data_IF_359238782141
#
_entry.id   IF_359238782141
#
_cell.length_a   1.000
_cell.length_b   1.000
_cell.length_c   1.000
_cell.angle_alpha   90.00
_cell.angle_beta   90.00
_cell.angle_gamma   90.00
#
_symmetry.space_group_name_H-M   'P 1'
#
loop_
_entity.id
_entity.type
_entity.pdbx_description
1 polymer ?
#
# COMPACT_ATOMS: atom_id res chain seq x y z
N UNK A 1 -1.11 -11.92 5.53
CA UNK A 1 -0.30 -10.94 5.32
C UNK A 1 -1.07 -9.63 4.70
N UNK A 2 -1.78 -9.58 3.85
CA UNK A 2 -2.73 -8.15 2.94
C UNK A 2 -3.75 -8.19 3.97
N UNK A 3 -4.11 -9.00 4.18
CA UNK A 3 -5.28 -8.61 4.87
C UNK A 3 -5.70 -7.95 6.27
N UNK A 4 -3.92 -8.10 6.89
CA UNK A 4 -3.46 -7.67 8.06
C UNK A 4 -2.98 -6.22 7.89
N UNK A 5 -2.62 -6.04 6.57
CA UNK A 5 -2.27 -4.61 6.34
C UNK A 5 -3.46 -3.88 5.68
N UNK A 6 -4.70 -4.32 5.31
CA UNK A 6 -5.21 -3.68 4.83
C UNK A 6 -6.17 -3.31 5.87
N UNK A 7 -6.71 -4.24 7.28
CA UNK A 7 -7.72 -3.81 8.52
C UNK A 7 -6.37 -2.87 9.05
N UNK A 8 -5.06 -3.05 9.36
CA UNK A 8 -4.91 -1.80 9.61
C UNK A 8 -4.60 -0.37 9.38
N UNK A 9 -4.84 -0.10 7.59
CA UNK A 9 -5.11 0.97 6.85
C UNK A 9 -6.35 1.51 7.30
N UNK A 10 -7.31 0.39 7.45
CA UNK A 10 -8.89 1.08 7.45
C UNK A 10 -8.60 1.45 8.55
N UNK A 11 -8.20 0.68 9.63
CA UNK A 11 -7.93 1.10 11.48
C UNK A 11 -7.40 2.70 11.60
N UNK A 12 -6.15 3.19 11.05
CA UNK A 12 -5.62 4.60 11.33
C UNK A 12 -7.10 5.40 10.05
N UNK A 13 -7.47 4.90 9.10
CA UNK A 13 -8.28 5.78 8.27
C UNK A 13 -9.14 6.13 8.89
N UNK A 14 -9.74 5.41 10.13
CA UNK A 14 -11.14 5.29 10.91
C UNK A 14 -10.62 6.66 11.99
N UNK A 15 -9.52 6.41 12.41
CA UNK A 15 -9.16 7.06 13.68
C UNK A 15 -8.08 8.25 13.15
N UNK A 16 -7.75 8.85 11.82
CA UNK A 16 -7.62 9.90 10.63
C UNK A 16 -9.04 10.81 10.79
N UNK A 17 -9.94 10.06 10.60
CA UNK A 17 -11.17 10.23 10.20
C UNK A 17 -12.22 11.06 11.39
N UNK A 18 -11.65 10.70 12.51
CA UNK A 18 -12.20 11.41 13.94
C UNK A 18 -11.28 11.90 14.83
N UNK A 19 -9.96 12.47 13.92
CA UNK A 19 -9.18 13.05 14.67
C UNK A 19 -9.84 15.21 14.77
N UNK A 20 -9.98 15.20 15.90
CA UNK A 20 -11.06 16.67 16.23
C UNK A 20 -9.86 17.74 15.27
N UNK A 21 -8.65 17.83 15.24
CA UNK A 21 -8.07 19.09 14.56
C UNK A 21 -8.19 18.94 13.16
N UNK A 22 -8.88 18.07 12.61
CA UNK A 22 -9.70 18.38 11.03
C UNK A 22 -10.89 19.22 11.17
N UNK A 23 -11.71 18.91 12.37
CA UNK A 23 -12.86 19.89 12.36
C UNK A 23 -12.42 21.59 12.35
N UNK A 24 -11.30 21.89 12.23
CA UNK A 24 -10.83 23.26 12.41
C UNK A 24 -10.69 23.82 10.88
N UNK A 25 -10.43 23.04 10.18
CA UNK A 25 -9.73 23.09 8.78
C UNK A 25 -11.16 22.91 7.92
N UNK A 26 -11.09 23.85 6.95
CA UNK A 26 -12.17 23.84 5.73
C UNK A 26 -11.40 24.39 4.41
N UNK A 27 -10.09 24.45 3.92
CA UNK A 27 -9.36 24.55 3.35
C UNK A 27 -9.43 23.43 2.00
N UNK A 28 -9.13 23.90 0.77
CA UNK A 28 -10.09 22.87 -0.45
C UNK A 28 -9.18 21.53 0.01
N UNK A 29 -7.64 21.70 -0.15
CA UNK A 29 -6.76 20.31 -0.16
C UNK A 29 -7.00 19.78 1.18
N UNK A 30 -7.57 20.25 2.60
CA UNK A 30 -8.12 19.30 3.77
C UNK A 30 -9.18 18.74 3.19
N UNK A 31 -10.13 19.31 2.59
CA UNK A 31 -11.60 18.87 2.46
C UNK A 31 -11.05 17.71 1.66
N UNK A 32 -10.50 17.71 0.30
CA UNK A 32 -10.21 16.39 -0.62
C UNK A 32 -9.35 15.36 0.40
N UNK A 33 -8.76 15.49 1.19
CA UNK A 33 -8.06 14.73 1.84
C UNK A 33 -8.93 14.04 2.50
N UNK A 34 -9.72 14.86 3.45
CA UNK A 34 -11.09 14.04 4.37
C UNK A 34 -11.99 13.47 3.52
N UNK A 35 -11.93 13.96 2.31
CA UNK A 35 -13.27 13.23 1.19
C UNK A 35 -12.54 11.35 0.93
N UNK A 36 -11.13 11.92 0.53
CA UNK A 36 -10.29 10.59 0.15
C UNK A 36 -10.56 9.58 1.28
N UNK A 37 -10.19 10.11 2.45
CA UNK A 37 -10.43 8.81 3.54
C UNK A 37 -11.54 8.63 3.57
N UNK A 38 -12.95 9.18 3.59
CA UNK A 38 -14.45 8.75 3.99
C UNK A 38 -14.95 8.28 2.40
N UNK A 39 -14.07 8.22 1.18
CA UNK A 39 -14.47 7.58 0.07
C UNK A 39 -13.85 5.97 0.79
N UNK A 40 -12.22 6.13 0.96
CA UNK A 40 -11.82 4.79 0.94
C UNK A 40 -12.29 4.10 2.09
N UNK A 41 -12.80 4.68 3.17
CA UNK A 41 -13.85 3.95 4.41
C UNK A 41 -15.46 3.12 4.03
N UNK A 42 -15.79 4.16 2.95
CA UNK A 42 -17.33 3.75 2.56
C UNK A 42 -17.00 2.72 1.56
N UNK A 43 -15.97 2.54 1.07
CA UNK A 43 -16.06 1.92 -0.37
C UNK A 43 -15.61 0.71 0.43
N UNK A 44 -14.60 0.70 1.77
CA UNK A 44 -14.55 -1.02 1.91
C UNK A 44 -15.42 -1.99 2.24
N UNK A 45 -15.64 -2.86 1.98
CA UNK A 45 -16.22 -3.95 1.92
C UNK A 45 -15.50 -5.14 2.38
N UNK A 46 -15.38 -6.04 3.56
CA UNK A 46 -14.80 -7.14 3.68
C UNK A 46 -15.31 -8.33 3.02
N UNK A 47 -16.75 -8.01 2.81
CA UNK A 47 -17.63 -9.34 1.62
C UNK A 47 -16.99 -9.21 -0.07
N UNK A 48 -16.38 -8.14 -0.45
CA UNK A 48 -15.62 -7.75 -2.03
C UNK A 48 -14.43 -9.05 -1.85
N UNK A 49 -14.25 -9.31 -3.46
CA UNK A 49 -13.23 -9.79 -3.61
C UNK A 49 -12.39 -9.47 -3.31
N UNK A 50 -11.04 -10.26 -2.93
CA UNK A 50 -9.64 -9.65 -2.30
C UNK A 50 -8.92 -8.79 -2.87
N UNK A 51 -8.64 -9.48 -4.42
CA UNK A 51 -8.20 -8.54 -5.08
C UNK A 51 -8.63 -7.32 -5.20
N UNK A 52 -9.83 -6.86 -5.23
CA UNK A 52 -10.92 -5.80 -5.66
C UNK A 52 -10.40 -4.87 -4.19
N UNK A 53 -10.70 -5.36 -2.97
CA UNK A 53 -10.03 -4.60 -1.81
C UNK A 53 -8.43 -3.90 -2.03
N UNK A 54 -7.75 -5.10 -2.46
CA UNK A 54 -6.57 -4.91 -2.32
C UNK A 54 -6.37 -3.71 -3.69
N UNK A 55 -7.00 -3.44 -4.57
CA UNK A 55 -6.59 -2.60 -5.66
C UNK A 55 -6.93 -1.00 -4.72
N UNK A 56 -8.62 -0.90 -4.22
CA UNK A 56 -8.87 0.02 -3.26
C UNK A 56 -7.74 0.70 -2.73
N UNK A 57 -7.01 -0.34 -1.65
CA UNK A 57 -6.38 0.07 -0.65
C UNK A 57 -5.08 0.13 -1.44
N UNK A 58 -4.54 -0.38 -2.33
CA UNK A 58 -3.40 0.09 -3.25
C UNK A 58 -3.24 2.34 -4.12
N UNK A 59 -4.98 1.96 -4.35
CA UNK A 59 -5.46 3.50 -4.85
C UNK A 59 -5.29 4.25 -3.70
N UNK A 60 -5.85 3.91 -2.58
CA UNK A 60 -5.88 4.68 -1.55
C UNK A 60 -4.61 5.25 -0.65
N UNK A 61 -3.34 4.31 -0.59
CA UNK A 61 -1.85 4.61 -0.29
C UNK A 61 -1.28 5.34 -1.27
N UNK A 62 -1.64 5.44 -2.59
CA UNK A 62 -1.15 5.89 -3.37
C UNK A 62 -1.09 7.18 -2.96
N UNK A 63 -2.16 7.61 -2.87
CA UNK A 63 -3.25 9.05 -2.74
C UNK A 63 -2.15 9.65 -1.36
N UNK A 64 -2.02 8.56 -0.36
CA UNK A 64 -1.57 9.35 1.07
C UNK A 64 -0.15 9.43 1.03
N UNK A 65 0.67 8.77 -0.05
CA UNK A 65 2.40 8.42 0.06
C UNK A 65 2.53 9.81 -1.15
N UNK A 66 1.75 10.22 -2.14
CA UNK A 66 1.61 11.74 -2.70
C UNK A 66 2.56 12.53 -1.51
N UNK A 67 1.65 13.06 -0.33
CA UNK A 67 2.19 14.04 0.33
C UNK A 67 3.13 14.11 0.89
N UNK A 68 3.77 12.75 1.19
CA UNK A 68 5.38 12.45 1.71
C UNK A 68 6.50 12.55 0.86
N UNK A 69 6.26 12.77 -0.60
CA UNK A 69 6.70 12.93 -2.06
C UNK A 69 7.03 14.44 -2.57
N UNK A 70 6.16 15.56 -1.86
CA UNK A 70 6.25 16.68 -2.13
C UNK A 70 7.83 17.14 -1.89
N UNK A 71 7.89 18.09 -2.46
CA UNK A 71 9.40 18.90 -2.46
C UNK A 71 9.20 20.09 -1.51
N UNK A 72 10.09 20.62 -0.79
CA UNK A 72 9.83 21.88 0.05
C UNK A 72 9.11 22.81 -0.44
N UNK A 73 8.76 23.17 -2.19
CA UNK A 73 8.18 24.15 -3.10
C UNK A 73 7.35 24.30 -2.97
N UNK A 74 6.73 22.57 -3.11
CA UNK A 74 5.36 21.99 -3.24
C UNK A 74 4.40 22.02 -1.99
N UNK A 75 5.64 22.05 -0.83
CA UNK A 75 4.37 21.87 0.73
C UNK A 75 4.57 23.61 0.78
N UNK A 76 2.96 23.41 1.01
CA UNK A 76 1.89 24.79 1.37
C UNK A 76 1.33 24.24 2.50
N UNK A 77 0.99 25.16 3.18
CA UNK A 77 0.67 25.02 5.06
C UNK A 77 -0.41 23.67 5.13
N UNK A 78 -1.26 23.49 4.37
CA UNK A 78 -2.21 22.40 4.58
C UNK A 78 -1.66 21.18 3.91
N UNK A 79 -0.94 21.15 3.22
CA UNK A 79 0.11 19.77 3.07
C UNK A 79 0.96 19.61 4.02
N UNK A 80 1.42 20.13 4.81
CA UNK A 80 2.32 20.19 6.17
C UNK A 80 1.55 19.66 7.07
N UNK A 81 0.41 20.35 7.25
CA UNK A 81 -0.57 20.07 8.15
C UNK A 81 -0.74 18.35 7.90
N UNK A 82 -1.28 18.08 6.66
CA UNK A 82 -1.93 16.34 6.67
C UNK A 82 -0.83 15.76 6.61
N UNK A 83 0.58 16.12 6.08
CA UNK A 83 1.81 15.25 6.40
C UNK A 83 2.06 15.12 7.91
N UNK A 84 2.19 15.84 8.78
CA UNK A 84 2.07 16.09 10.19
C UNK A 84 0.92 14.83 11.17
N UNK A 85 -0.55 14.94 10.25
CA UNK A 85 -1.48 14.02 10.59
C UNK A 85 -0.98 12.72 10.47
N UNK A 86 -0.86 12.34 9.51
CA UNK A 86 0.08 10.88 8.73
C UNK A 86 1.29 10.52 9.37
N UNK A 87 1.68 11.47 9.59
CA UNK A 87 3.31 10.80 10.71
C UNK A 87 2.52 10.74 12.75
N UNK A 88 1.57 11.86 12.72
CA UNK A 88 1.24 11.00 14.03
C UNK A 88 0.50 9.76 13.89
N UNK A 89 -0.09 9.52 13.06
CA UNK A 89 -0.55 7.84 12.92
C UNK A 89 0.26 6.86 12.34
N UNK A 90 1.05 7.35 12.04
CA UNK A 90 2.19 6.42 11.63
C UNK A 90 2.19 5.58 10.38
N UNK A 91 1.37 6.13 9.38
CA UNK A 91 1.28 5.87 8.35
C UNK A 91 2.51 5.34 7.14
N UNK A 92 3.71 6.47 7.31
CA UNK A 92 4.77 5.71 6.97
C UNK A 92 5.44 4.60 7.19
N UNK A 93 5.42 4.20 8.92
CA UNK A 93 5.82 2.86 9.58
C UNK A 93 5.28 1.79 8.89
N UNK A 94 3.75 1.66 9.22
CA UNK A 94 3.06 1.11 8.21
C UNK A 94 2.99 0.51 6.93
N UNK A 95 3.57 1.42 6.27
CA UNK A 95 3.71 1.30 4.84
C UNK A 95 5.34 0.51 4.75
N UNK A 96 6.42 1.27 5.18
CA UNK A 96 7.67 0.23 5.74
C UNK A 96 7.71 -0.96 6.33
N UNK A 97 6.68 -1.54 7.07
CA UNK A 97 6.44 -2.70 8.10
C UNK A 97 5.94 -3.75 6.78
N UNK A 98 5.11 -3.07 5.97
CA UNK A 98 4.41 -3.99 4.58
C UNK A 98 5.51 -4.40 3.80
N UNK A 99 6.46 -3.22 2.97
CA UNK A 99 7.30 -3.12 2.46
C UNK A 99 8.76 -4.49 2.83
N UNK A 100 8.67 -4.49 3.99
CA UNK A 100 9.73 -5.22 4.69
C UNK A 100 9.00 -6.75 4.72
N UNK A 101 7.87 -6.51 5.16
CA UNK A 101 7.49 -8.38 5.74
C UNK A 101 7.11 -8.70 4.00
N UNK A 102 6.67 -8.40 2.81
CA UNK A 102 6.65 -8.84 1.59
C UNK A 102 7.84 -8.88 0.96
N UNK A 103 8.98 -8.16 1.47
CA UNK A 103 10.49 -8.31 1.10
C UNK A 103 10.42 -9.67 1.46
N UNK A 104 10.57 -10.05 3.29
CA UNK A 104 10.78 -11.24 3.50
C UNK A 104 10.23 -12.21 2.83
N UNK A 105 8.83 -12.45 2.60
CA UNK A 105 8.35 -13.44 2.15
C UNK A 105 8.68 -13.84 0.57
N UNK A 106 9.06 -12.69 -0.21
CA UNK A 106 9.61 -13.27 -1.46
C UNK A 106 10.86 -13.76 -1.35
N UNK A 107 11.50 -12.94 -0.52
CA UNK A 107 12.92 -13.81 -0.52
C UNK A 107 13.41 -15.77 0.28
N UNK A 108 12.16 -15.18 0.88
CA UNK A 108 11.76 -16.58 1.79
C UNK A 108 11.24 -17.90 0.49
N UNK A 109 10.44 -16.97 -0.20
CA UNK A 109 9.64 -18.20 -1.45
C UNK A 109 11.07 -18.52 -2.32
N UNK A 110 11.99 -17.45 -2.62
CA UNK A 110 12.91 -17.32 -3.96
C UNK A 110 13.70 -18.92 -3.27
N UNK A 111 14.09 -18.76 -2.40
CA UNK A 111 15.15 -19.57 -1.02
C UNK A 111 14.46 -21.02 -1.48
N UNK A 112 13.20 -21.43 -1.12
CA UNK A 112 12.54 -22.36 -1.32
C UNK A 112 12.52 -22.60 -2.73
N UNK A 113 11.99 -22.03 -3.71
CA UNK A 113 12.21 -22.15 -5.18
C UNK A 113 13.38 -22.91 -5.41
N UNK A 114 14.99 -22.36 -4.87
CA UNK A 114 16.11 -23.01 -5.06
C UNK A 114 16.60 -23.81 -4.50
N UNK A 115 15.86 -24.10 -3.62
CA UNK A 115 16.42 -25.33 -3.14
C UNK A 115 15.45 -26.73 -3.69
N UNK A 116 14.24 -26.50 -4.18
CA UNK A 116 13.84 -27.62 -5.16
C UNK A 116 14.03 -27.71 -6.80
N UNK A 117 14.90 -26.77 -7.09
CA UNK A 117 14.58 -26.54 -8.31
C UNK A 117 14.54 -27.56 -9.62
N UNK A 118 15.71 -28.55 -9.08
CA UNK A 118 15.86 -29.74 -9.56
C UNK A 118 14.57 -30.89 -10.04
N UNK A 119 13.56 -30.07 -8.40
CA UNK A 119 12.66 -31.13 -8.87
C UNK A 119 10.99 -30.54 -9.48
N UNK A 120 11.94 -29.37 -9.92
CA UNK A 120 10.35 -28.88 -10.30
C UNK A 120 10.16 -29.35 -12.29
N UNK A 121 8.84 -28.88 -12.77
CA UNK A 121 9.06 -29.55 -14.01
C UNK A 121 9.01 -28.06 -14.97
N UNK A 122 8.90 -27.95 -16.11
CA UNK A 122 9.49 -27.12 -17.03
C UNK A 122 8.27 -25.86 -17.05
N UNK A 123 7.38 -26.34 -16.77
CA UNK A 123 6.53 -25.06 -16.40
C UNK A 123 6.54 -23.84 -15.27
N UNK A 124 6.93 -25.04 -14.16
CA UNK A 124 7.03 -24.00 -12.91
C UNK A 124 8.57 -23.50 -12.72
N UNK A 125 9.59 -24.19 -13.75
CA UNK A 125 10.89 -22.90 -13.99
C UNK A 125 10.44 -21.73 -14.64
N UNK A 126 9.80 -21.88 -15.82
CA UNK A 126 9.51 -20.84 -16.79
C UNK A 126 8.62 -19.54 -15.89
N UNK A 127 8.15 -20.00 -14.81
CA UNK A 127 7.09 -19.10 -14.23
C UNK A 127 8.03 -18.45 -13.37
N UNK A 128 8.55 -19.51 -12.52
CA UNK A 128 9.46 -18.51 -11.73
C UNK A 128 10.80 -17.58 -12.24
N UNK A 129 11.30 -17.93 -13.65
CA UNK A 129 11.70 -17.23 -14.15
C UNK A 129 11.42 -16.37 -14.78
N UNK A 130 10.25 -15.79 -14.94
CA UNK A 130 8.90 -14.99 -15.36
C UNK A 130 8.75 -14.02 -13.69
N UNK A 131 9.06 -14.70 -12.48
CA UNK A 131 8.61 -14.16 -11.37
C UNK A 131 9.87 -13.06 -11.15
N UNK A 132 11.14 -13.96 -11.28
CA UNK A 132 12.25 -13.23 -10.70
C UNK A 132 12.59 -11.92 -11.61
N UNK A 133 12.45 -12.29 -12.67
CA UNK A 133 12.52 -10.90 -14.10
C UNK A 133 11.55 -9.45 -13.37
N UNK A 134 10.05 -10.04 -13.14
CA UNK A 134 9.36 -9.24 -12.50
C UNK A 134 9.93 -8.15 -11.25
N UNK A 135 10.83 -8.34 -10.62
CA UNK A 135 11.76 -7.81 -9.37
C UNK A 135 12.67 -7.13 -9.83
N UNK A 136 13.42 -7.63 -10.75
CA UNK A 136 14.39 -6.70 -11.50
C UNK A 136 13.79 -5.91 -12.49
N UNK A 137 12.80 -5.83 -12.91
CA UNK A 137 12.41 -4.38 -13.70
C UNK A 137 11.45 -3.85 -12.40
N UNK A 138 11.22 -4.40 -11.33
CA UNK A 138 10.11 -3.91 -10.26
C UNK A 138 10.43 -2.94 -9.54
N UNK A 139 11.97 -2.62 -9.18
CA UNK A 139 12.67 -1.66 -8.83
C UNK A 139 11.57 -0.14 -8.60
N UNK A 140 10.23 -0.26 -9.21
CA UNK A 140 9.28 0.96 -9.50
C UNK A 140 8.21 0.57 -8.84
N UNK A 141 8.13 -0.03 -7.74
CA UNK A 141 6.98 -0.39 -6.92
C UNK A 141 6.35 -1.96 -7.25
N UNK A 142 6.13 -3.02 -6.59
CA UNK A 142 5.61 -4.38 -7.33
C UNK A 142 4.45 -3.53 -7.20
N UNK A 143 3.79 -4.35 -8.50
CA UNK A 143 2.37 -4.19 -9.28
C UNK A 143 1.76 -5.08 -9.01
N UNK A 144 0.70 -5.07 -7.33
CA UNK A 144 0.10 -5.79 -7.02
C UNK A 144 -0.64 -6.58 -8.29
N UNK A 145 -0.79 -6.13 -9.16
CA UNK A 145 -1.77 -6.08 -10.25
C UNK A 145 -0.77 -7.00 -11.34
N UNK A 146 0.42 -7.18 -11.41
CA UNK A 146 1.12 -8.44 -12.22
C UNK A 146 1.17 -9.36 -11.27
N UNK A 147 1.41 -9.16 -9.81
CA UNK A 147 0.83 -10.37 -9.18
C UNK A 147 -0.29 -11.13 -9.47
N UNK A 148 -1.34 -10.28 -9.16
CA UNK A 148 -2.30 -10.90 -9.23
C UNK A 148 -2.79 -11.59 -11.24
N UNK A 149 -1.72 -11.79 -12.22
CA UNK A 149 -1.98 -12.07 -13.00
C UNK A 149 -1.11 -13.79 -13.27
N UNK A 150 -0.36 -13.72 -12.22
CA UNK A 150 0.27 -15.50 -11.85
C UNK A 150 -0.50 -16.22 -10.48
N UNK A 151 -1.61 -15.78 -9.70
CA UNK A 151 -2.12 -16.46 -8.94
C UNK A 151 -3.30 -17.37 -9.79
#
# INVERSE_FOLDING_TARGET
MGEKYIEKIVDLSHQIQKDESLELHNEADILEFKQNINNYIESYNMNSPFEVILYKTKHFVESILYYFQLTDEQLTSEFKFIVELLEKYKYQELEEECKNNIKIFIDGFKMKFEENKDYLDKPLLEWYERFSNIEEEGEQIMDLRKLAEYI
#
